data_IF_483239580223
#
_entry.id   IF_483239580223
#
_cell.length_a   1.000
_cell.length_b   1.000
_cell.length_c   1.000
_cell.angle_alpha   90.00
_cell.angle_beta   90.00
_cell.angle_gamma   90.00
#
_symmetry.space_group_name_H-M   'P 1'
#
loop_
_entity.id
_entity.type
_entity.pdbx_description
1 polymer ?
#
# COMPACT_ATOMS: atom_id res chain seq x y z
N UNK A 1 -9.64 9.27 -1.51
CA UNK A 1 -9.88 7.77 -1.36
C UNK A 1 -9.01 6.92 -0.38
N UNK A 2 -9.54 6.22 -0.30
CA UNK A 2 -8.54 5.18 1.36
C UNK A 2 -8.50 3.38 0.36
N UNK A 3 -7.06 3.41 0.33
CA UNK A 3 -6.49 1.97 -0.30
C UNK A 3 -6.19 1.62 1.13
N UNK A 4 -6.69 0.24 1.39
CA UNK A 4 -5.61 -0.66 1.95
C UNK A 4 -5.12 -1.37 1.41
N UNK A 5 -3.85 -1.87 2.15
CA UNK A 5 -3.06 -3.28 1.28
C UNK A 5 -2.38 -3.86 2.62
N UNK A 6 -2.74 -4.96 2.04
CA UNK A 6 -2.35 -6.28 2.75
C UNK A 6 -0.96 -6.58 2.20
N UNK A 7 0.21 -6.83 3.30
CA UNK A 7 1.39 -7.33 2.38
C UNK A 7 1.41 -9.02 2.98
N UNK A 8 1.97 -9.91 2.07
CA UNK A 8 2.40 -11.09 1.58
C UNK A 8 3.19 -11.32 3.03
N UNK A 9 4.17 -10.41 3.38
CA UNK A 9 5.45 -10.70 4.00
C UNK A 9 5.80 -9.69 4.78
N UNK A 10 5.24 -9.88 6.38
CA UNK A 10 5.46 -8.73 7.17
C UNK A 10 6.64 -8.78 8.34
N UNK A 11 7.56 -8.52 7.33
CA UNK A 11 8.87 -8.01 8.30
C UNK A 11 8.93 -6.34 7.85
N UNK A 12 9.93 -5.88 9.02
CA UNK A 12 10.36 -4.40 9.43
C UNK A 12 10.40 -3.68 8.23
N UNK A 13 11.69 -4.36 7.29
CA UNK A 13 12.33 -3.55 6.04
C UNK A 13 11.28 -3.46 5.21
N UNK A 14 10.43 -4.40 4.81
CA UNK A 14 9.55 -3.99 3.72
C UNK A 14 8.12 -2.86 3.95
N UNK A 15 7.68 -3.13 5.37
CA UNK A 15 7.05 -1.97 6.24
C UNK A 15 7.84 -0.84 6.03
N UNK A 16 9.05 -0.28 6.38
CA UNK A 16 9.74 0.89 6.03
C UNK A 16 9.87 1.37 4.61
N UNK A 17 10.19 0.24 3.60
CA UNK A 17 10.27 0.50 2.28
C UNK A 17 9.25 0.79 1.92
N UNK A 18 8.15 0.32 1.99
CA UNK A 18 6.77 0.25 1.85
C UNK A 18 6.47 2.13 1.95
N UNK A 19 6.57 2.14 3.36
CA UNK A 19 6.46 3.61 3.93
C UNK A 19 6.86 5.01 3.04
N UNK A 20 8.37 4.61 3.22
CA UNK A 20 9.27 5.14 2.47
C UNK A 20 8.77 6.04 0.73
N UNK A 21 8.64 4.76 0.05
CA UNK A 21 7.76 4.89 -0.91
C UNK A 21 6.70 5.68 -0.99
N UNK A 22 5.61 5.33 -0.17
CA UNK A 22 4.36 5.40 -0.38
C UNK A 22 4.64 7.45 0.17
N UNK A 23 5.01 7.91 0.93
CA UNK A 23 5.56 8.93 1.58
C UNK A 23 6.27 10.08 0.28
N UNK A 24 6.98 9.45 -0.65
CA UNK A 24 7.28 9.75 -1.68
C UNK A 24 6.36 10.58 -2.76
N UNK A 25 4.88 9.82 -2.52
CA UNK A 25 3.50 10.48 -3.46
C UNK A 25 3.18 11.56 -2.81
N UNK A 26 3.19 13.33 -3.26
CA UNK A 26 2.56 14.00 -2.82
C UNK A 26 0.92 14.10 -2.86
N UNK A 27 0.44 12.96 -3.47
CA UNK A 27 -0.97 12.66 -3.32
C UNK A 27 -1.08 11.58 -2.01
N UNK A 28 -0.10 11.26 -1.64
CA UNK A 28 -0.56 10.71 -0.26
C UNK A 28 -0.84 11.33 1.04
N UNK A 29 -1.94 11.89 1.71
CA UNK A 29 -2.68 12.60 2.72
C UNK A 29 -2.11 12.27 4.02
N UNK A 30 -2.25 10.44 4.43
CA UNK A 30 -1.49 10.21 5.72
C UNK A 30 -2.08 8.54 5.31
N UNK A 31 -0.63 7.81 6.38
CA UNK A 31 -0.46 6.57 6.30
C UNK A 31 -0.55 6.09 7.78
N UNK A 32 -1.08 5.04 7.58
CA UNK A 32 -1.51 4.48 9.20
C UNK A 32 -1.47 3.06 8.93
N UNK A 33 -0.62 2.48 10.05
CA UNK A 33 -0.43 1.01 10.39
C UNK A 33 -1.50 0.43 10.88
N UNK A 34 -2.34 -0.28 10.22
CA UNK A 34 -3.51 -1.40 11.18
C UNK A 34 -3.12 -2.62 11.40
N UNK A 35 -3.19 -2.65 13.09
CA UNK A 35 -3.10 -4.10 12.98
C UNK A 35 -4.09 -4.68 14.11
N UNK A 36 -4.68 -6.12 12.90
CA UNK A 36 -5.82 -6.81 13.74
C UNK A 36 -6.81 -7.10 12.92
N UNK A 37 -6.55 -6.22 11.50
CA UNK A 37 -7.53 -6.57 10.53
C UNK A 37 -6.87 -7.37 9.69
N UNK A 38 -7.25 -7.51 8.45
CA UNK A 38 -6.61 -8.64 7.35
C UNK A 38 -6.16 -7.56 6.22
N UNK A 39 -6.01 -6.43 6.57
CA UNK A 39 -5.44 -5.14 5.71
C UNK A 39 -4.15 -4.37 6.67
N UNK A 40 -2.90 -4.56 6.74
CA UNK A 40 -1.96 -4.33 7.38
C UNK A 40 -1.89 -2.72 7.25
N UNK A 41 -2.16 -1.61 6.31
CA UNK A 41 -2.11 -0.22 6.63
C UNK A 41 -3.43 -0.06 5.43
N UNK A 42 -3.35 1.54 5.90
CA UNK A 42 -4.62 2.33 5.31
C UNK A 42 -3.91 3.69 4.49
N UNK A 43 -4.27 3.96 3.35
CA UNK A 43 -3.91 5.13 3.00
C UNK A 43 -4.66 5.73 2.31
N UNK A 44 -4.87 7.39 2.86
CA UNK A 44 -5.67 7.97 2.90
C UNK A 44 -4.87 9.10 1.77
N UNK A 45 -5.45 9.21 0.29
CA UNK A 45 -4.96 9.86 -0.84
C UNK A 45 -5.83 10.89 -1.43
N UNK A 46 -5.33 12.10 -1.79
CA UNK A 46 -5.56 13.16 -2.69
C UNK A 46 -5.93 12.96 -3.95
N UNK A 47 -6.99 12.16 -4.30
CA UNK A 47 -6.83 11.73 -5.87
C UNK A 47 -7.30 12.99 -6.36
N UNK A 48 -6.81 13.42 -7.46
CA UNK A 48 -7.35 14.26 -8.25
C UNK A 48 -8.32 14.02 -9.68
N UNK A 49 -8.25 12.83 -9.90
CA UNK A 49 -9.17 11.77 -11.01
C UNK A 49 -8.77 10.34 -10.39
N UNK A 50 -10.46 9.33 -10.93
CA UNK A 50 -9.92 7.88 -10.23
C UNK A 50 -9.07 6.72 -10.82
N UNK A 51 -8.95 7.70 -11.85
CA UNK A 51 -8.37 6.67 -12.81
C UNK A 51 -6.97 5.71 -13.12
N UNK A 52 -6.37 5.93 -11.68
CA UNK A 52 -4.48 5.99 -11.61
C UNK A 52 -4.44 4.83 -10.79
N UNK A 53 -5.11 4.06 -10.29
CA UNK A 53 -4.65 3.20 -9.00
C UNK A 53 -5.43 2.08 -9.22
N UNK A 54 -5.37 1.28 -10.57
CA UNK A 54 -5.53 -0.32 -10.68
C UNK A 54 -3.86 -0.35 -11.35
N UNK A 55 -2.85 -0.53 -10.55
CA UNK A 55 -1.96 -0.66 -11.43
C UNK A 55 -0.45 -1.11 -10.44
N UNK A 56 -0.23 -2.16 -9.70
CA UNK A 56 1.13 -2.27 -9.36
C UNK A 56 0.56 -4.08 -8.18
N UNK A 57 0.66 -5.39 -8.64
CA UNK A 57 1.51 -5.91 -7.90
C UNK A 57 0.99 -7.19 -7.97
N UNK A 58 0.88 -7.75 -9.48
CA UNK A 58 1.07 -9.53 -9.58
C UNK A 58 2.30 -10.21 -10.17
N UNK A 59 3.25 -10.59 -8.77
CA UNK A 59 3.98 -11.15 -9.03
C UNK A 59 4.16 -12.39 -8.91
N UNK A 60 4.28 -13.10 -9.89
CA UNK A 60 4.55 -14.42 -10.15
C UNK A 60 3.55 -15.46 -10.00
N UNK A 61 3.48 -16.31 -10.95
CA UNK A 61 2.97 -17.80 -11.05
C UNK A 61 3.64 -18.63 -10.23
N UNK A 62 2.92 -19.53 -9.38
CA UNK A 62 3.58 -20.31 -8.41
C UNK A 62 3.78 -21.20 -9.67
N UNK A 63 4.66 -21.90 -9.32
CA UNK A 63 5.26 -23.30 -10.03
C UNK A 63 4.49 -24.56 -9.22
N UNK A 64 3.74 -25.29 -9.95
CA UNK A 64 3.89 -26.83 -10.12
C UNK A 64 3.40 -27.68 -11.39
#
# INVERSE_FOLDING_TARGET
MFIAVSMDRHTAERFEQFERSVQSFDEVVSCSIVTGRTEDYLIKVRVRDMAHYEGVFIASPQSY
#
